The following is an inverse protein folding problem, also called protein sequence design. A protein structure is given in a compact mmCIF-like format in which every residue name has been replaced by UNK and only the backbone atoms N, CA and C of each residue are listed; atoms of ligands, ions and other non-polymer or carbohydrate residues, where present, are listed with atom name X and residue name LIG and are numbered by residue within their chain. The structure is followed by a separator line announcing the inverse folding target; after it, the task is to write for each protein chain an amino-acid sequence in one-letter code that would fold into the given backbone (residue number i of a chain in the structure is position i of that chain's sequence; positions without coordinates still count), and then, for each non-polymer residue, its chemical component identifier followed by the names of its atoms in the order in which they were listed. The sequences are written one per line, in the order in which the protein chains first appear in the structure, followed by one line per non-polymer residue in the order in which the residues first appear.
data_IF_466145504089
#
_entry.id   IF_466145504089
#
_cell.length_a   1.000
_cell.length_b   1.000
_cell.length_c   1.000
_cell.angle_alpha   90.00
_cell.angle_beta   90.00
_cell.angle_gamma   90.00
#
_symmetry.space_group_name_H-M   'P 1'
#
loop_
_entity.id
_entity.type
_entity.pdbx_description
1 polymer ?
#
# COMPACT_ATOMS: atom_id res chain seq x y z
N UNK A 1 -51.09 44.39 38.52
CA UNK A 1 -51.03 42.85 38.34
C UNK A 1 -51.51 41.95 37.26
N UNK A 2 -52.59 42.18 36.77
CA UNK A 2 -53.45 41.17 35.69
C UNK A 2 -52.36 41.03 34.81
N UNK A 3 -51.68 41.71 34.06
CA UNK A 3 -50.45 41.90 32.42
C UNK A 3 -49.24 40.90 33.48
N UNK A 4 -48.89 40.95 34.59
CA UNK A 4 -47.65 40.04 34.98
C UNK A 4 -48.13 38.69 35.03
N UNK A 5 -49.04 38.40 35.51
CA UNK A 5 -49.88 36.92 35.11
C UNK A 5 -49.88 36.45 33.94
N UNK A 6 -50.07 37.14 32.90
CA UNK A 6 -50.42 36.75 31.46
C UNK A 6 -48.67 36.86 30.92
N UNK A 7 -47.86 37.31 31.58
CA UNK A 7 -46.82 36.95 30.93
C UNK A 7 -46.09 36.49 31.28
N UNK A 8 -45.96 35.87 32.63
CA UNK A 8 -45.70 34.59 33.42
C UNK A 8 -46.44 33.35 32.78
N UNK A 9 -47.35 33.62 31.89
CA UNK A 9 -47.60 32.50 31.44
C UNK A 9 -47.59 32.35 30.10
N UNK A 10 -47.40 33.52 29.43
CA UNK A 10 -46.72 33.34 28.11
C UNK A 10 -45.02 32.83 27.48
N UNK A 11 -44.53 33.43 29.22
CA UNK A 11 -43.04 32.64 29.10
C UNK A 11 -43.21 31.01 29.42
N UNK A 12 -43.95 30.44 29.99
CA UNK A 12 -43.96 29.22 30.47
C UNK A 12 -44.58 28.75 29.08
N UNK A 13 -45.73 29.18 28.43
CA UNK A 13 -45.50 28.28 26.74
C UNK A 13 -44.85 28.26 26.02
N UNK A 14 -43.92 29.68 26.10
CA UNK A 14 -42.57 29.32 25.17
C UNK A 14 -41.80 28.32 25.30
N UNK A 15 -41.19 28.19 26.44
CA UNK A 15 -40.43 27.43 27.48
C UNK A 15 -40.81 26.26 27.33
N UNK A 16 -42.14 25.49 27.36
CA UNK A 16 -42.86 24.62 27.27
C UNK A 16 -42.96 23.72 25.66
N UNK A 17 -43.18 24.06 24.73
CA UNK A 17 -43.05 24.94 23.63
C UNK A 17 -41.54 24.25 22.79
N UNK A 18 -40.75 24.37 23.62
CA UNK A 18 -39.03 24.14 23.36
C UNK A 18 -38.90 22.84 23.80
N UNK A 19 -39.62 22.39 24.68
CA UNK A 19 -39.71 21.25 25.55
C UNK A 19 -39.87 19.55 24.55
N UNK A 20 -41.07 19.46 24.38
CA UNK A 20 -42.15 19.72 23.11
C UNK A 20 -41.80 18.89 21.96
N UNK A 21 -40.88 19.22 21.02
CA UNK A 21 -40.03 18.36 20.00
C UNK A 21 -39.74 17.50 20.27
N UNK A 22 -40.65 16.50 20.47
CA UNK A 22 -40.53 14.74 20.19
C UNK A 22 -39.36 14.86 19.23
N UNK A 23 -38.17 14.72 19.32
CA UNK A 23 -37.19 13.92 18.46
C UNK A 23 -37.47 12.91 16.98
N UNK A 24 -37.43 12.87 16.15
CA UNK A 24 -37.97 11.76 15.54
C UNK A 24 -36.94 10.94 15.50
N UNK A 25 -37.36 9.41 15.76
CA UNK A 25 -36.47 8.73 15.71
C UNK A 25 -35.91 8.61 14.39
N UNK A 26 -34.41 7.98 15.00
CA UNK A 26 -33.06 8.09 13.82
C UNK A 26 -33.74 6.61 13.14
N UNK A 27 -33.08 7.42 11.92
CA UNK A 27 -33.30 5.78 10.95
C UNK A 27 -32.21 4.93 10.92
N UNK A 28 -33.02 3.62 11.98
CA UNK A 28 -31.71 2.36 12.07
C UNK A 28 -31.04 2.02 10.66
N UNK A 29 -31.55 2.30 9.12
CA UNK A 29 -31.15 1.84 7.90
C UNK A 29 -30.35 2.90 7.58
N UNK A 30 -30.17 3.78 7.74
CA UNK A 30 -29.44 5.10 7.39
C UNK A 30 -28.07 5.19 8.72
N UNK A 31 -28.27 4.67 9.84
CA UNK A 31 -27.14 4.89 10.90
C UNK A 31 -26.23 3.42 10.38
N UNK A 32 -26.61 2.48 10.29
CA UNK A 32 -26.27 1.31 9.29
C UNK A 32 -24.95 1.49 7.66
N UNK A 33 -25.79 2.09 7.15
CA UNK A 33 -25.38 2.84 6.03
C UNK A 33 -24.08 3.66 6.19
N UNK A 34 -24.14 4.77 6.95
CA UNK A 34 -23.32 5.07 7.91
C UNK A 34 -22.10 4.52 8.32
N UNK A 35 -22.16 3.75 8.96
CA UNK A 35 -21.27 2.60 9.50
C UNK A 35 -20.54 1.53 8.99
N UNK A 36 -21.26 1.30 7.84
CA UNK A 36 -20.63 0.85 6.28
C UNK A 36 -19.58 1.51 5.88
N UNK A 37 -20.28 2.39 5.41
CA UNK A 37 -19.35 3.66 4.87
C UNK A 37 -17.87 3.80 5.45
N UNK A 38 -17.82 4.57 6.94
CA UNK A 38 -17.42 4.70 7.99
C UNK A 38 -17.17 4.87 8.79
N UNK A 39 -16.81 3.26 9.64
CA UNK A 39 -16.62 2.97 11.14
C UNK A 39 -17.30 4.07 12.48
N UNK A 40 -18.45 3.61 13.07
CA UNK A 40 -18.41 4.99 14.39
C UNK A 40 -19.19 6.32 13.67
N UNK A 41 -19.73 6.26 12.53
CA UNK A 41 -20.50 7.28 12.27
C UNK A 41 -21.72 6.90 11.88
N UNK A 42 -22.21 5.93 12.08
CA UNK A 42 -23.80 5.60 12.42
C UNK A 42 -24.10 6.03 13.54
N UNK A 43 -23.30 5.34 14.29
CA UNK A 43 -23.18 5.15 15.66
C UNK A 43 -23.79 6.79 16.47
N UNK A 44 -23.05 8.05 15.65
CA UNK A 44 -22.30 8.79 15.83
C UNK A 44 -23.76 9.59 16.00
N UNK A 45 -24.40 9.25 14.57
CA UNK A 45 -25.90 9.98 14.12
C UNK A 45 -26.63 9.38 14.99
N UNK A 46 -26.79 7.89 15.87
CA UNK A 46 -27.55 7.36 16.35
C UNK A 46 -27.67 8.19 18.17
N UNK A 47 -26.52 9.17 18.35
CA UNK A 47 -26.00 9.50 19.70
C UNK A 47 -24.92 8.62 20.28
N UNK A 48 -24.65 7.83 20.20
CA UNK A 48 -23.72 6.85 20.71
C UNK A 48 -22.56 7.13 20.93
N UNK A 49 -22.18 8.45 21.45
CA UNK A 49 -21.13 8.81 21.48
C UNK A 49 -19.88 8.00 21.45
N UNK A 50 -19.51 6.76 23.07
CA UNK A 50 -18.65 6.08 23.12
C UNK A 50 -18.60 4.98 21.88
N UNK A 51 -19.33 4.47 21.52
CA UNK A 51 -18.82 3.71 20.68
C UNK A 51 -18.65 4.20 19.12
N UNK A 52 -19.18 5.22 18.93
CA UNK A 52 -18.37 6.17 18.01
C UNK A 52 -17.16 6.59 17.99
N UNK A 53 -16.90 7.09 19.00
CA UNK A 53 -15.75 7.69 19.46
C UNK A 53 -14.47 6.07 19.00
N UNK A 54 -14.73 5.08 19.63
CA UNK A 54 -13.83 4.08 19.80
C UNK A 54 -14.00 3.67 18.14
N UNK A 55 -15.21 3.19 17.79
CA UNK A 55 -14.79 2.90 15.94
C UNK A 55 -13.96 4.07 15.21
N UNK A 56 -14.35 5.20 15.45
CA UNK A 56 -13.23 6.53 14.79
C UNK A 56 -12.33 6.26 15.19
N UNK A 57 -12.00 6.28 16.36
CA UNK A 57 -10.67 5.90 16.82
C UNK A 57 -9.70 4.81 16.18
N UNK A 58 -10.31 3.56 16.32
CA UNK A 58 -10.49 2.29 15.48
C UNK A 58 -9.44 2.38 14.23
N UNK A 59 -10.42 3.51 13.38
CA UNK A 59 -9.95 3.13 11.99
C UNK A 59 -9.34 4.41 11.88
N UNK A 60 -8.42 5.47 12.58
CA UNK A 60 -8.13 6.45 11.95
C UNK A 60 -6.79 5.85 12.09
N UNK A 61 -6.57 4.45 13.53
CA UNK A 61 -5.29 3.89 14.02
C UNK A 61 -4.73 3.26 12.62
N UNK A 62 -5.75 2.41 12.54
CA UNK A 62 -5.79 1.37 11.46
C UNK A 62 -4.85 2.03 10.12
N UNK A 63 -5.67 3.16 9.63
CA UNK A 63 -5.04 3.62 8.59
C UNK A 63 -4.07 4.23 8.78
N UNK A 64 -3.59 4.81 10.00
CA UNK A 64 -2.40 5.91 10.31
C UNK A 64 -1.10 4.58 10.15
N UNK A 65 -1.45 2.95 10.44
CA UNK A 65 -0.78 1.93 10.52
C UNK A 65 -0.37 1.40 9.60
N UNK A 66 -1.63 1.61 8.86
CA UNK A 66 -1.18 1.02 7.45
C UNK A 66 -0.62 1.98 6.34
N UNK A 67 -0.62 3.04 6.39
CA UNK A 67 0.18 3.74 5.31
C UNK A 67 1.70 4.22 6.26
N UNK A 68 1.73 3.88 7.50
CA UNK A 68 2.96 4.11 8.20
C UNK A 68 3.82 2.29 7.52
N UNK A 69 2.82 1.31 7.45
CA UNK A 69 4.39 0.48 7.39
C UNK A 69 4.33 0.32 5.69
N UNK A 70 3.42 1.01 4.97
CA UNK A 70 3.44 1.20 3.53
C UNK A 70 4.98 2.03 3.45
N UNK A 71 4.91 3.37 3.93
CA UNK A 71 6.25 4.17 4.14
C UNK A 71 7.49 2.91 4.76
N UNK A 72 7.21 3.27 5.66
CA UNK A 72 8.60 1.74 6.24
C UNK A 72 8.82 0.96 4.72
N UNK A 73 8.31 -0.26 4.58
CA UNK A 73 8.81 -1.07 3.13
C UNK A 73 9.05 -0.49 2.43
N UNK A 74 8.75 0.90 1.75
CA UNK A 74 9.75 2.06 0.68
C UNK A 74 10.42 2.01 1.44
N UNK A 75 10.52 2.56 2.46
CA UNK A 75 11.89 3.09 3.06
C UNK A 75 13.53 1.60 2.66
N UNK A 76 12.85 0.67 4.07
CA UNK A 76 13.71 -0.52 3.68
C UNK A 76 14.29 -0.56 2.35
N UNK A 77 13.39 -1.22 1.72
CA UNK A 77 13.41 -0.90 0.39
C UNK A 77 14.66 -0.48 -0.28
N UNK A 78 14.61 0.85 -0.27
CA UNK A 78 15.65 1.80 -1.19
C UNK A 78 16.44 2.25 -0.19
N UNK A 79 16.74 1.55 0.92
CA UNK A 79 17.78 1.09 2.07
C UNK A 79 18.81 0.77 2.06
N UNK A 80 18.02 -0.66 1.30
CA UNK A 80 18.71 -2.31 0.92
C UNK A 80 19.39 -1.72 -0.64
N UNK A 81 18.63 -1.45 -1.28
CA UNK A 81 19.29 -0.91 -2.87
C UNK A 81 20.13 0.06 -3.08
N UNK A 82 20.23 1.30 -2.02
CA UNK A 82 21.57 1.76 -2.21
C UNK A 82 22.46 1.09 -1.28
N UNK A 83 22.39 0.53 -0.34
CA UNK A 83 23.66 0.04 0.30
C UNK A 83 23.73 -1.10 -0.59
N UNK A 84 23.17 -2.18 -1.41
CA UNK A 84 23.36 -2.87 -2.62
C UNK A 84 24.55 -2.36 -3.76
N UNK A 85 24.08 -1.43 -4.06
CA UNK A 85 24.69 -0.37 -5.15
C UNK A 85 26.04 0.23 -4.80
N UNK A 86 26.10 1.18 -3.46
CA UNK A 86 26.84 1.35 -3.05
C UNK A 86 28.39 0.31 -2.49
N UNK A 87 27.81 -0.83 -2.50
CA UNK A 87 28.75 -1.77 -2.07
C UNK A 87 28.87 -3.16 -3.08
N UNK A 88 28.45 -2.77 -4.16
CA UNK A 88 28.84 -3.96 -5.61
C UNK A 88 29.80 -3.32 -6.53
N UNK A 89 30.19 -1.95 -6.07
CA UNK A 89 31.37 -1.77 -7.52
C UNK A 89 30.85 -1.34 -8.92
N UNK A 90 29.47 -2.25 -8.97
CA UNK A 90 28.80 -1.28 -9.62
C UNK A 90 29.07 -0.21 -10.37
N UNK A 91 28.48 0.52 -11.65
CA UNK A 91 28.31 1.96 -12.27
C UNK A 91 27.29 2.39 -12.51
N UNK A 92 26.07 1.63 -11.74
CA UNK A 92 24.83 1.49 -12.14
C UNK A 92 23.96 2.28 -11.44
N UNK A 93 23.24 3.87 -11.97
CA UNK A 93 22.67 5.31 -10.96
C UNK A 93 21.38 4.46 -9.97
N UNK A 94 20.52 3.65 -11.72
CA UNK A 94 19.56 2.90 -10.93
C UNK A 94 19.16 1.42 -11.45
N UNK A 95 18.84 0.62 -11.21
CA UNK A 95 18.74 -1.02 -11.36
C UNK A 95 17.49 -1.24 -11.28
N UNK A 96 16.74 -2.75 -11.92
CA UNK A 96 15.69 -2.88 -11.73
C UNK A 96 15.96 -4.17 -10.87
N UNK A 97 13.95 -4.51 -10.22
CA UNK A 97 14.52 -5.51 -9.20
C UNK A 97 14.91 -6.84 -9.77
N UNK A 98 14.83 -7.05 -10.96
CA UNK A 98 16.08 -8.42 -11.04
C UNK A 98 17.34 -8.36 -11.02
N UNK A 99 17.66 -7.15 -11.30
CA UNK A 99 19.31 -6.85 -10.95
C UNK A 99 19.46 -7.15 -9.52
N UNK A 100 18.56 -6.61 -8.60
CA UNK A 100 18.71 -6.41 -6.98
C UNK A 100 18.81 -8.22 -6.61
N UNK A 101 17.81 -8.82 -6.94
CA UNK A 101 17.15 -10.27 -6.85
C UNK A 101 19.06 -11.15 -6.84
N UNK A 102 19.83 -11.05 -8.14
CA UNK A 102 20.63 -11.58 -9.12
C UNK A 102 21.88 -10.82 -7.88
N UNK A 103 22.32 -9.75 -7.51
CA UNK A 103 23.25 -9.04 -6.53
C UNK A 103 22.87 -9.99 -5.27
N UNK A 104 21.56 -10.45 -4.87
CA UNK A 104 21.51 -10.73 -3.73
C UNK A 104 22.01 -12.35 -3.44
N UNK A 105 21.91 -13.14 -4.89
CA UNK A 105 22.08 -14.75 -5.22
C UNK A 105 23.42 -15.13 -5.51
N UNK A 106 24.11 -14.10 -6.09
CA UNK A 106 25.20 -14.49 -6.34
C UNK A 106 26.37 -13.11 -5.72
N UNK A 107 27.39 -14.05 -5.49
CA UNK A 107 28.44 -12.93 -5.21
C UNK A 107 29.25 -12.10 -6.51
N UNK A 108 29.00 -12.51 -7.47
CA UNK A 108 29.40 -11.68 -8.67
C UNK A 108 28.93 -12.02 -9.81
N UNK A 109 29.08 -10.59 -11.05
CA UNK A 109 28.34 -10.69 -12.26
C UNK A 109 28.90 -11.93 -12.83
N UNK A 110 30.44 -12.53 -12.33
CA UNK A 110 31.27 -13.44 -13.22
C UNK A 110 30.21 -14.91 -12.48
N UNK A 111 30.39 -14.87 -11.57
CA UNK A 111 29.39 -16.04 -11.70
C UNK A 111 28.34 -16.05 -11.86
N UNK A 112 27.33 -15.32 -11.58
CA UNK A 112 26.17 -14.94 -12.59
C UNK A 112 26.18 -15.48 -14.16
N UNK A 113 27.05 -14.96 -14.40
CA UNK A 113 27.20 -15.25 -16.33
C UNK A 113 27.62 -16.40 -16.50
N UNK A 114 28.45 -17.08 -15.77
CA UNK A 114 29.12 -18.35 -15.90
C UNK A 114 28.02 -19.48 -15.88
N UNK A 115 26.65 -19.44 -15.23
CA UNK A 115 25.38 -19.64 -14.95
C UNK A 115 24.87 -19.52 -16.28
N UNK A 116 24.98 -18.19 -16.66
CA UNK A 116 23.60 -18.27 -18.08
C UNK A 116 24.63 -18.58 -19.39
N UNK A 117 26.40 -18.59 -19.47
CA UNK A 117 26.90 -19.43 -20.36
C UNK A 117 26.38 -21.19 -20.50
N UNK A 118 26.25 -21.59 -19.28
CA UNK A 118 26.18 -22.77 -19.32
C UNK A 118 24.44 -23.35 -19.57
N UNK A 119 23.20 -22.19 -19.02
CA UNK A 119 22.02 -22.48 -19.49
C UNK A 119 22.03 -22.04 -20.79
N UNK A 120 22.57 -21.31 -21.39
CA UNK A 120 22.12 -20.58 -23.30
C UNK A 120 22.91 -22.15 -23.73
N UNK A 121 23.96 -22.38 -23.59
CA UNK A 121 24.64 -23.90 -24.22
C UNK A 121 23.17 -25.16 -23.98
N UNK A 122 23.03 -24.99 -22.82
CA UNK A 122 22.10 -26.51 -22.62
C UNK A 122 20.87 -25.97 -22.80
N UNK A 123 20.26 -25.12 -23.08
CA UNK A 123 18.60 -24.57 -23.42
C UNK A 123 18.48 -24.44 -25.25
N UNK A 124 19.63 -24.46 -25.65
CA UNK A 124 19.45 -24.01 -27.15
C UNK A 124 20.18 -25.52 -27.48
N UNK A 125 20.48 -26.29 -26.80
CA UNK A 125 20.52 -27.73 -27.43
C UNK A 125 19.70 -28.47 -27.05
N UNK A 126 18.72 -27.92 -26.31
CA UNK A 126 17.71 -29.22 -25.59
C UNK A 126 16.38 -28.77 -25.09
N UNK A 127 16.16 -27.20 -24.83
CA UNK A 127 15.15 -27.09 -23.79
C UNK A 127 13.67 -26.65 -24.51
N UNK A 128 14.19 -26.25 -25.71
CA UNK A 128 12.82 -25.68 -26.54
C UNK A 128 12.55 -26.20 -27.70
N UNK A 129 12.59 -27.49 -28.10
CA UNK A 129 12.39 -28.34 -29.13
C UNK A 129 11.93 -26.86 -30.26
N UNK A 130 13.08 -26.49 -30.59
CA UNK A 130 13.17 -25.45 -31.54
C UNK A 130 12.34 -25.87 -33.08
N UNK A 131 11.95 -25.66 -33.72
CA UNK A 131 11.56 -26.45 -35.23
C UNK A 131 12.92 -26.27 -36.31
N UNK A 132 13.55 -25.32 -35.61
CA UNK A 132 14.34 -24.70 -36.45
C UNK A 132 16.19 -24.69 -35.67
N UNK A 133 17.22 -25.51 -36.21
CA UNK A 133 18.32 -24.97 -35.46
C UNK A 133 18.80 -23.65 -34.97
N UNK A 134 19.19 -23.59 -33.61
CA UNK A 134 19.62 -22.56 -33.34
C UNK A 134 20.93 -21.83 -33.72
N UNK A 135 21.05 -20.69 -34.64
CA UNK A 135 22.12 -20.23 -34.57
C UNK A 135 23.07 -19.49 -34.01
N UNK A 136 24.56 -19.02 -34.66
CA UNK A 136 25.45 -18.38 -32.91
C UNK A 136 25.16 -17.33 -33.02
N UNK A 137 23.83 -16.01 -34.32
CA UNK A 137 23.15 -15.20 -33.95
C UNK A 137 22.45 -14.85 -32.62
N UNK A 138 21.45 -16.23 -32.31
CA UNK A 138 20.36 -16.20 -30.98
C UNK A 138 21.28 -16.61 -30.23
N UNK A 139 22.31 -17.37 -30.32
CA UNK A 139 23.25 -17.57 -28.82
C UNK A 139 23.52 -15.96 -28.65
N UNK A 140 24.52 -14.91 -29.27
CA UNK A 140 25.11 -14.04 -29.41
C UNK A 140 24.06 -12.86 -28.74
N UNK A 141 22.39 -12.58 -29.23
CA UNK A 141 21.61 -12.00 -29.04
C UNK A 141 21.00 -12.51 -27.16
N UNK A 142 20.63 -14.08 -27.35
CA UNK A 142 20.51 -13.96 -25.46
C UNK A 142 22.25 -13.73 -24.73
N UNK A 143 23.26 -14.25 -24.74
CA UNK A 143 24.36 -13.43 -24.63
C UNK A 143 24.02 -11.69 -23.89
N UNK A 144 23.74 -11.03 -25.06
CA UNK A 144 23.93 -9.54 -25.04
C UNK A 144 22.66 -9.13 -24.12
N UNK A 145 21.57 -10.01 -23.65
CA UNK A 145 20.31 -9.44 -23.50
C UNK A 145 21.18 -10.23 -21.65
N UNK A 146 21.42 -11.31 -21.29
CA UNK A 146 21.24 -11.52 -19.91
C UNK A 146 22.46 -11.44 -19.12
N UNK A 147 23.71 -11.22 -20.01
CA UNK A 147 25.06 -10.90 -19.25
C UNK A 147 24.99 -9.58 -18.80
N UNK A 148 25.12 -9.43 -17.31
CA UNK A 148 26.10 -8.02 -16.97
C UNK A 148 27.47 -7.83 -16.80
N UNK A 149 27.75 -7.15 -17.85
CA UNK A 149 29.09 -6.78 -18.01
C UNK A 149 28.91 -5.06 -18.31
N UNK A 150 30.50 -4.73 -17.71
CA UNK A 150 31.12 -3.45 -17.71
C UNK A 150 30.70 -2.80 -16.73
N UNK A 151 29.83 -1.81 -16.86
CA UNK A 151 29.13 -0.61 -16.26
C UNK A 151 28.39 -1.55 -15.06
N UNK A 152 27.62 -2.00 -16.04
CA UNK A 152 26.73 -3.42 -14.79
C UNK A 152 27.09 -4.29 -14.12
N UNK A 153 28.31 -4.49 -14.40
CA UNK A 153 28.83 -5.53 -13.59
C UNK A 153 29.20 -5.79 -12.44
N UNK A 154 29.14 -6.74 -11.22
CA UNK A 154 29.50 -6.45 -9.72
C UNK A 154 30.25 -7.48 -9.06
N UNK A 155 30.98 -7.01 -8.18
CA UNK A 155 32.39 -7.61 -7.14
C UNK A 155 31.61 -7.98 -6.04
#
# INVERSE_FOLDING_TARGET
MKYKFLIIALIIIVLSASILHAEKPKSKALAALMSFAVPGTGELYAKNTASSIASLATETLLWLGYFHFLQQAKWAENDYKKYALANSNTHLTEADDLYYELLQDYYSSDEYNNHVYLYARNALYGFYNFEEPWTQEDYDQFLEEYLYVGNEAWD
#
